data_IF_223438607555
#
_entry.id   IF_223438607555
#
_cell.length_a   1.000
_cell.length_b   1.000
_cell.length_c   1.000
_cell.angle_alpha   90.00
_cell.angle_beta   90.00
_cell.angle_gamma   90.00
#
_symmetry.space_group_name_H-M   'P 1'
#
loop_
_entity.id
_entity.type
_entity.pdbx_description
1 polymer ?
#
# COMPACT_ATOMS: atom_id res chain seq x y z
N UNK A 1 -5.82 -0.73 -14.11
CA UNK A 1 -6.28 -0.59 -13.08
C UNK A 1 -7.46 0.20 -13.82
N UNK A 2 -8.92 -0.08 -13.36
CA UNK A 2 -10.03 0.29 -13.92
C UNK A 2 -10.57 1.38 -13.19
N UNK A 3 -11.18 2.32 -13.87
CA UNK A 3 -11.16 3.47 -13.14
C UNK A 3 -12.85 3.96 -13.29
N UNK A 4 -13.41 4.39 -12.01
CA UNK A 4 -14.77 5.01 -12.23
C UNK A 4 -14.87 6.47 -12.44
N UNK A 5 -15.56 6.82 -13.00
CA UNK A 5 -16.12 8.34 -12.48
C UNK A 5 -17.34 8.44 -11.79
N UNK A 6 -17.07 9.71 -11.11
CA UNK A 6 -18.09 10.10 -9.70
C UNK A 6 -19.03 10.65 -10.86
N UNK A 7 -20.13 11.06 -10.20
CA UNK A 7 -21.60 11.49 -10.86
C UNK A 7 -21.08 13.14 -10.89
N UNK A 8 -21.73 14.08 -11.12
CA UNK A 8 -21.40 15.17 -11.41
C UNK A 8 -22.16 16.22 -10.34
N UNK A 9 -22.31 16.15 -9.12
CA UNK A 9 -23.31 16.62 -8.27
C UNK A 9 -22.40 17.29 -7.67
N UNK A 10 -21.20 17.92 -7.75
CA UNK A 10 -20.52 18.89 -6.92
C UNK A 10 -19.69 19.50 -8.70
N UNK A 11 -18.66 20.70 -7.88
CA UNK A 11 -17.48 21.11 -9.01
C UNK A 11 -16.49 20.32 -8.78
N UNK A 12 -15.99 19.56 -7.43
CA UNK A 12 -14.99 18.77 -7.79
C UNK A 12 -15.32 17.38 -7.98
N UNK A 13 -16.34 17.03 -8.10
CA UNK A 13 -16.96 15.31 -8.63
C UNK A 13 -17.32 15.63 -9.83
N UNK A 14 -17.43 16.71 -10.77
CA UNK A 14 -17.56 16.33 -11.95
C UNK A 14 -16.48 16.44 -13.07
N UNK A 15 -14.80 16.27 -12.44
CA UNK A 15 -14.21 15.66 -13.03
C UNK A 15 -12.72 14.96 -12.61
N UNK A 16 -13.59 14.28 -11.24
CA UNK A 16 -12.72 13.53 -10.64
C UNK A 16 -13.33 12.02 -11.28
N UNK A 17 -11.75 11.08 -11.28
CA UNK A 17 -12.14 10.09 -11.25
C UNK A 17 -10.65 8.84 -10.21
N UNK A 18 -11.84 7.83 -9.99
CA UNK A 18 -11.03 7.20 -9.02
C UNK A 18 -10.62 5.20 -9.43
N UNK A 19 -9.80 4.82 -8.86
CA UNK A 19 -9.73 3.56 -8.91
C UNK A 19 -10.90 2.92 -8.58
N UNK A 20 -11.67 1.02 -9.17
CA UNK A 20 -13.11 0.74 -9.15
C UNK A 20 -12.57 0.19 -7.59
N UNK A 21 -11.08 -0.45 -7.79
CA UNK A 21 -10.36 -1.43 -6.72
C UNK A 21 -10.79 -3.16 -7.42
N UNK A 22 -11.67 -3.09 -8.33
CA UNK A 22 -12.31 -4.62 -8.99
C UNK A 22 -11.34 -5.50 -8.84
N UNK A 23 -9.43 -5.17 -9.12
CA UNK A 23 -8.35 -6.18 -9.44
C UNK A 23 -7.93 -6.62 -7.95
N UNK A 24 -8.63 -6.38 -6.40
CA UNK A 24 -8.18 -6.02 -5.23
C UNK A 24 -8.96 -7.25 -4.81
N UNK A 25 -8.27 -8.49 -4.78
CA UNK A 25 -8.81 -9.78 -4.17
C UNK A 25 -8.91 -9.79 -2.48
N UNK A 26 -8.10 -9.33 -1.88
CA UNK A 26 -8.47 -9.32 -0.25
C UNK A 26 -8.28 -7.76 0.35
N UNK A 27 -9.12 -7.74 0.82
CA UNK A 27 -9.22 -6.11 2.17
C UNK A 27 -7.75 -6.30 3.56
N UNK A 28 -7.55 -7.71 3.71
CA UNK A 28 -7.04 -7.61 4.90
C UNK A 28 -5.13 -8.02 4.44
N UNK A 29 -4.29 -6.99 4.99
CA UNK A 29 -2.80 -7.24 5.00
C UNK A 29 -2.81 -8.99 5.91
N UNK A 30 -0.83 -9.40 4.70
CA UNK A 30 -0.55 -10.31 5.90
C UNK A 30 -0.18 -9.56 6.97
N UNK A 31 -0.47 -10.13 8.03
CA UNK A 31 -0.27 -9.91 9.19
C UNK A 31 1.66 -10.21 9.43
N UNK A 32 1.88 -11.19 9.29
CA UNK A 32 3.62 -11.26 9.47
C UNK A 32 4.31 -10.69 8.28
N UNK A 33 3.85 -9.54 7.55
CA UNK A 33 4.41 -8.69 6.63
C UNK A 33 4.21 -7.25 7.28
N UNK A 34 3.18 -6.91 7.73
CA UNK A 34 2.83 -5.62 8.39
C UNK A 34 4.01 -5.08 9.68
N UNK A 35 3.92 -3.41 9.46
CA UNK A 35 5.03 -3.21 10.54
C UNK A 35 4.14 -1.57 10.53
N UNK A 36 4.48 -1.03 11.84
CA UNK A 36 4.35 0.29 12.39
C UNK A 36 4.59 1.20 11.59
N UNK A 37 3.62 2.53 11.37
CA UNK A 37 4.51 3.35 10.29
C UNK A 37 4.00 4.32 11.24
N UNK A 38 5.36 4.81 12.23
CA UNK A 38 5.69 5.65 12.94
C UNK A 38 5.50 7.32 12.04
N UNK A 39 5.07 7.86 13.00
CA UNK A 39 4.75 9.73 12.01
C UNK A 39 5.00 10.61 13.39
N UNK A 40 5.39 11.46 13.08
CA UNK A 40 6.55 12.38 14.13
C UNK A 40 5.57 13.95 13.96
N UNK A 41 4.45 14.02 13.31
CA UNK A 41 3.98 14.94 12.83
C UNK A 41 4.55 16.30 12.90
N UNK A 42 6.43 16.76 12.67
CA UNK A 42 6.65 17.44 12.30
C UNK A 42 8.05 17.63 14.00
N UNK A 43 7.16 16.88 15.19
CA UNK A 43 7.76 17.56 16.25
C UNK A 43 9.06 16.54 16.58
N UNK A 44 9.94 17.47 17.43
CA UNK A 44 11.05 16.64 18.34
C UNK A 44 10.72 15.76 18.87
N UNK A 45 12.16 15.48 19.96
CA UNK A 45 12.13 14.55 20.99
C UNK A 45 11.17 15.32 22.28
N UNK A 46 11.31 16.79 22.52
CA UNK A 46 10.71 17.49 23.43
C UNK A 46 8.97 17.75 23.02
N UNK A 47 8.30 17.07 22.29
CA UNK A 47 7.00 17.69 21.52
C UNK A 47 7.30 18.75 20.67
N UNK A 48 8.14 19.57 20.72
CA UNK A 48 7.70 20.96 20.35
C UNK A 48 7.71 20.98 18.42
N UNK A 49 6.80 21.72 17.27
CA UNK A 49 7.10 21.59 16.57
C UNK A 49 8.62 22.41 15.75
N UNK A 50 8.83 21.38 15.24
CA UNK A 50 10.60 21.95 14.72
C UNK A 50 10.37 21.92 12.87
N UNK A 51 9.23 20.74 12.67
CA UNK A 51 9.20 21.54 11.13
C UNK A 51 7.62 21.32 11.13
N UNK A 52 7.08 22.31 10.33
CA UNK A 52 5.67 23.14 10.19
C UNK A 52 4.65 22.62 9.15
N UNK A 53 3.74 22.70 9.11
CA UNK A 53 2.70 21.92 8.05
C UNK A 53 2.88 20.55 7.61
N UNK A 54 3.26 19.39 9.05
CA UNK A 54 4.03 18.09 8.71
C UNK A 54 2.29 17.71 9.72
N UNK A 55 1.87 16.58 9.67
CA UNK A 55 1.16 15.79 10.50
C UNK A 55 -0.10 15.38 9.89
N UNK A 56 -1.35 14.94 10.72
CA UNK A 56 -2.29 14.64 9.82
C UNK A 56 -2.58 13.40 9.63
N UNK A 57 -4.00 13.32 8.75
CA UNK A 57 -4.27 11.86 7.83
C UNK A 57 -4.78 11.02 8.75
N UNK A 58 -5.01 9.84 7.90
CA UNK A 58 -5.57 8.83 8.54
C UNK A 58 -4.24 7.79 9.53
N UNK A 59 -4.80 7.22 10.18
CA UNK A 59 -3.08 5.90 10.69
C UNK A 59 -2.90 4.91 9.29
N UNK A 60 -2.10 4.58 9.25
CA UNK A 60 -1.81 3.85 7.80
C UNK A 60 -0.57 2.45 8.40
N UNK A 61 -0.86 1.49 8.03
CA UNK A 61 -0.32 0.45 8.05
C UNK A 61 1.08 0.19 7.13
N UNK A 62 2.14 -0.03 7.83
CA UNK A 62 3.56 -0.40 6.43
C UNK A 62 3.34 -1.38 6.24
N UNK A 63 3.48 -1.80 4.90
CA UNK A 63 3.98 -3.53 4.23
C UNK A 63 5.26 -3.46 3.71
N UNK A 64 5.89 -4.59 4.65
CA UNK A 64 7.11 -4.67 4.16
C UNK A 64 6.96 -5.19 2.30
N UNK A 65 8.13 -4.67 1.62
CA UNK A 65 8.25 -4.53 0.47
C UNK A 65 9.46 -5.54 -0.06
N UNK A 66 9.45 -6.15 -1.02
CA UNK A 66 11.13 -6.99 -1.71
C UNK A 66 11.00 -5.85 -2.51
N UNK A 67 11.89 -4.86 -2.01
CA UNK A 67 12.24 -3.76 -4.00
C UNK A 67 13.60 -4.43 -4.39
N UNK A 68 14.56 -5.43 -3.72
CA UNK A 68 15.36 -6.18 -4.07
C UNK A 68 15.52 -7.07 -5.08
N UNK A 69 14.27 -7.75 -4.95
CA UNK A 69 13.90 -8.83 -6.03
C UNK A 69 15.04 -9.68 -6.09
N UNK A 70 15.87 -9.89 -5.40
CA UNK A 70 17.02 -10.71 -5.78
C UNK A 70 16.60 -12.11 -5.94
N UNK A 71 15.32 -12.89 -5.63
CA UNK A 71 15.52 -14.39 -5.76
C UNK A 71 15.35 -14.41 -7.34
N UNK A 72 15.94 -14.93 -8.04
CA UNK A 72 15.84 -14.93 -9.39
C UNK A 72 15.80 -16.15 -9.99
N UNK A 73 15.04 -16.64 -11.10
CA UNK A 73 14.88 -18.12 -11.56
C UNK A 73 14.15 -18.78 -10.52
N UNK A 74 13.26 -18.01 -9.66
CA UNK A 74 12.08 -18.99 -9.02
C UNK A 74 10.70 -18.65 -9.26
N UNK A 75 10.07 -19.70 -9.36
CA UNK A 75 8.67 -19.52 -9.80
C UNK A 75 7.54 -18.78 -8.73
N UNK A 76 6.55 -17.54 -8.65
CA UNK A 76 5.76 -17.39 -7.40
C UNK A 76 4.49 -17.29 -8.49
N UNK A 77 3.52 -18.12 -7.36
CA UNK A 77 2.19 -17.71 -8.07
C UNK A 77 1.84 -16.24 -7.18
N UNK A 78 0.97 -15.50 -7.80
CA UNK A 78 0.08 -14.33 -6.78
C UNK A 78 -1.15 -14.89 -6.12
N UNK A 79 -0.98 -14.55 -4.94
CA UNK A 79 -1.74 -15.42 -4.10
C UNK A 79 -3.22 -14.43 -3.97
N UNK A 80 -2.84 -13.04 -4.00
CA UNK A 80 -3.93 -12.01 -3.42
C UNK A 80 -2.71 -10.83 -4.04
N UNK A 81 -4.17 -10.32 -4.26
CA UNK A 81 -3.87 -8.24 -4.74
C UNK A 81 -4.11 -7.47 -3.84
N UNK A 82 -3.60 -6.33 -3.05
CA UNK A 82 -4.32 -5.26 -1.97
C UNK A 82 -3.96 -4.16 -2.56
N UNK A 83 -4.55 -3.71 -1.38
CA UNK A 83 -4.43 -1.97 -1.64
C UNK A 83 -3.26 -1.44 -0.39
N UNK A 84 -2.11 -0.93 -1.13
CA UNK A 84 -1.05 -0.16 0.06
C UNK A 84 -1.81 1.27 0.46
N UNK A 85 -1.76 2.20 1.47
CA UNK A 85 -2.21 2.91 1.58
C UNK A 85 -0.52 4.65 1.24
N UNK A 86 0.69 3.32 1.30
CA UNK A 86 1.37 4.23 1.69
C UNK A 86 2.27 4.31 -0.20
N UNK A 87 1.44 3.93 -1.24
CA UNK A 87 1.84 4.32 -2.55
C UNK A 87 0.68 4.21 -3.60
N UNK A 88 0.81 4.34 -4.88
CA UNK A 88 0.22 4.60 -5.44
C UNK A 88 -0.78 3.17 -6.68
N UNK A 89 0.71 2.47 -6.42
CA UNK A 89 0.27 0.77 -7.12
C UNK A 89 -0.48 -0.19 -5.98
N UNK A 90 -1.10 -1.10 -6.45
CA UNK A 90 -1.60 -1.82 -5.80
C UNK A 90 -0.23 -3.17 -5.41
N UNK A 91 -0.49 -3.60 -4.04
CA UNK A 91 0.67 -4.88 -3.96
C UNK A 91 -0.19 -6.33 -4.49
N UNK A 92 1.05 -7.17 -4.49
CA UNK A 92 0.73 -8.25 -4.58
C UNK A 92 1.36 -9.54 -3.17
N UNK A 93 0.80 -10.49 -3.24
CA UNK A 93 1.30 -11.25 -2.16
C UNK A 93 2.08 -12.72 -2.98
N UNK A 94 3.14 -13.13 -3.10
CA UNK A 94 3.70 -13.81 -4.02
C UNK A 94 4.51 -14.80 -2.83
N UNK A 95 3.90 -16.38 -2.95
CA UNK A 95 4.21 -17.57 -2.56
C UNK A 95 5.15 -18.17 -3.01
N UNK A 96 6.38 -18.45 -2.86
CA UNK A 96 7.79 -19.32 -3.86
C UNK A 96 7.75 -20.75 -2.99
N UNK A 97 7.66 -21.30 -4.18
CA UNK A 97 7.36 -22.70 -4.09
C UNK A 97 8.59 -23.54 -3.68
N UNK A 98 10.07 -23.19 -3.20
CA UNK A 98 10.78 -23.35 -2.49
C UNK A 98 10.79 -23.50 -0.81
N UNK A 99 10.06 -22.41 -0.67
CA UNK A 99 9.79 -22.23 0.91
C UNK A 99 8.44 -22.76 1.64
N UNK A 100 8.20 -22.51 2.82
CA UNK A 100 7.11 -22.66 3.34
C UNK A 100 6.84 -21.78 3.87
N UNK A 101 7.15 -20.29 3.63
CA UNK A 101 6.65 -19.18 4.17
C UNK A 101 6.45 -18.11 2.86
N UNK A 102 5.32 -17.36 3.09
CA UNK A 102 4.96 -16.43 1.91
C UNK A 102 6.44 -15.42 2.23
N UNK A 103 6.19 -14.67 0.96
CA UNK A 103 7.45 -13.88 0.28
C UNK A 103 6.52 -12.61 0.61
N UNK A 104 7.55 -11.01 1.11
CA UNK A 104 6.85 -10.08 0.54
C UNK A 104 6.15 -9.36 -0.34
N UNK A 105 5.19 -8.77 -0.29
CA UNK A 105 4.79 -8.19 -1.48
C UNK A 105 5.57 -7.34 -2.64
N UNK A 106 5.23 -7.83 -3.93
CA UNK A 106 5.57 -7.03 -5.10
C UNK A 106 4.97 -6.45 -5.43
N UNK A 107 5.77 -5.25 -5.78
CA UNK A 107 4.71 -4.38 -6.80
C UNK A 107 3.94 -4.59 -7.65
N UNK A 108 2.74 -4.51 -8.07
CA UNK A 108 2.01 -4.33 -9.63
C UNK A 108 2.13 -2.83 -10.28
N UNK A 109 2.42 -2.69 -11.19
CA UNK A 109 1.79 -1.62 -12.22
C UNK A 109 0.93 -0.99 -12.67
#
# INVERSE_FOLDING_TARGET
MAIRQLKPVTPASRFTSRPDFSEITTDKPEKSLVRKLKKTGGRNNKGRITSRRRGGGHKRSYRIIDFKRNKFDIEGKVATIEYDPNRSAFIALIPVSYTHLTLPTILLV
#
